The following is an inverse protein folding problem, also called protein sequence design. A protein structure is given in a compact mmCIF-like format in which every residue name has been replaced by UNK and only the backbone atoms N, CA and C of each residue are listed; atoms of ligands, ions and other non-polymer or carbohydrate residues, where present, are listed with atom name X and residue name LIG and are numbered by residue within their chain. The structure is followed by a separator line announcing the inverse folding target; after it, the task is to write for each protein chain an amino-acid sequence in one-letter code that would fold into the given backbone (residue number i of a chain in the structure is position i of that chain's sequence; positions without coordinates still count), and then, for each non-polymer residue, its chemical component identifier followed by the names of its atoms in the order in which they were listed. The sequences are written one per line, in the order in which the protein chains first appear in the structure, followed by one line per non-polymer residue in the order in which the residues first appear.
data_IF_138382455193
#
_entry.id   IF_138382455193
#
_cell.length_a   1.000
_cell.length_b   1.000
_cell.length_c   1.000
_cell.angle_alpha   90.00
_cell.angle_beta   90.00
_cell.angle_gamma   90.00
#
_symmetry.space_group_name_H-M   'P 1'
#
loop_
_entity.id
_entity.type
_entity.pdbx_description
1 polymer ?
#
# COMPACT_ATOMS: atom_id res chain seq x y z
N UNK A 1 14.55 3.13 17.81
CA UNK A 1 14.56 3.01 16.49
C UNK A 1 13.26 3.36 16.02
N UNK A 2 13.43 4.70 15.53
CA UNK A 2 12.10 5.61 14.94
C UNK A 2 10.94 4.72 13.91
N UNK A 3 9.73 4.25 13.77
CA UNK A 3 9.33 3.39 13.26
C UNK A 3 8.82 4.13 12.07
N UNK A 4 9.92 3.46 10.76
CA UNK A 4 9.36 4.00 9.17
C UNK A 4 8.51 3.69 8.83
N UNK A 5 7.53 3.14 9.19
CA UNK A 5 6.03 2.49 8.15
C UNK A 5 5.32 3.84 7.32
N UNK A 6 5.73 5.05 7.82
CA UNK A 6 5.41 6.20 7.17
C UNK A 6 6.21 6.80 6.00
N UNK A 7 7.61 5.74 5.83
CA UNK A 7 8.27 5.70 4.35
C UNK A 7 7.44 4.59 3.43
N UNK A 8 7.21 5.43 2.17
CA UNK A 8 6.66 4.22 1.35
C UNK A 8 7.38 2.94 1.20
N UNK A 9 9.04 3.18 1.06
CA UNK A 9 9.79 2.42 0.36
C UNK A 9 10.01 1.15 1.56
N UNK A 10 9.44 1.67 2.96
CA UNK A 10 9.90 0.53 4.28
C UNK A 10 7.99 -0.77 4.24
N UNK A 11 6.91 0.21 3.46
CA UNK A 11 5.77 -0.42 3.98
C UNK A 11 5.89 -0.86 2.00
N UNK A 12 6.17 -1.18 0.60
CA UNK A 12 6.49 -1.58 -0.27
C UNK A 12 7.37 -2.93 -0.19
N UNK A 13 8.57 -2.30 0.44
CA UNK A 13 9.25 -3.81 0.83
C UNK A 13 8.84 -4.75 1.81
N UNK A 14 7.52 -4.48 2.74
CA UNK A 14 7.74 -5.17 3.94
C UNK A 14 6.09 -6.35 2.61
N UNK A 15 5.00 -5.36 1.82
CA UNK A 15 4.63 -6.22 1.45
C UNK A 15 4.51 -7.02 0.03
N UNK A 16 6.13 -6.70 -0.20
CA UNK A 16 6.41 -7.81 -1.51
C UNK A 16 7.11 -8.54 -0.44
N UNK A 17 8.08 -8.68 0.70
CA UNK A 17 8.61 -9.54 1.35
C UNK A 17 7.32 -10.33 1.49
N UNK A 18 6.09 -10.07 2.19
CA UNK A 18 5.04 -10.92 2.37
C UNK A 18 4.08 -11.66 1.24
N UNK A 19 4.72 -11.02 -0.38
CA UNK A 19 3.97 -11.87 -1.30
C UNK A 19 2.84 -11.42 -1.73
N UNK A 20 2.38 -9.59 -1.58
CA UNK A 20 1.62 -8.93 -1.84
C UNK A 20 2.43 -8.01 -2.99
N UNK A 21 1.43 -8.28 -4.44
CA UNK A 21 1.88 -7.34 -5.43
C UNK A 21 1.62 -5.79 -5.12
N UNK A 22 2.93 -4.53 -5.03
CA UNK A 22 2.78 -3.77 -4.45
C UNK A 22 3.46 -2.66 -5.49
N UNK A 23 2.76 -1.26 -6.00
CA UNK A 23 3.66 -0.89 -7.02
C UNK A 23 3.19 0.77 -6.04
N UNK A 24 4.35 1.70 -6.02
CA UNK A 24 4.47 2.94 -5.73
C UNK A 24 3.39 3.99 -7.13
N UNK A 25 3.11 4.77 -6.53
CA UNK A 25 1.71 5.91 -7.59
C UNK A 25 2.68 6.73 -7.14
N UNK A 26 2.27 7.59 -6.17
CA UNK A 26 3.17 9.08 -5.75
C UNK A 26 3.63 9.23 -4.35
N UNK A 27 4.84 9.48 -4.26
CA UNK A 27 5.70 9.91 -3.15
C UNK A 27 5.84 11.44 -2.70
N UNK A 28 5.24 12.14 -3.53
CA UNK A 28 4.71 13.49 -2.98
C UNK A 28 3.27 14.05 -3.08
N UNK A 29 2.58 15.20 -2.48
CA UNK A 29 1.45 15.70 -2.97
C UNK A 29 2.09 17.51 -2.66
N UNK A 30 1.20 18.10 -2.81
CA UNK A 30 2.02 19.45 -2.69
C UNK A 30 1.70 20.15 -1.24
N UNK A 31 2.26 21.05 -0.42
CA UNK A 31 3.01 21.19 0.70
C UNK A 31 1.76 21.00 1.86
N UNK A 32 0.67 21.69 1.48
CA UNK A 32 -0.88 21.81 1.98
C UNK A 32 -1.22 20.74 1.86
N UNK A 33 -1.32 19.66 1.23
CA UNK A 33 -1.88 18.45 1.23
C UNK A 33 -1.18 17.19 2.46
N UNK A 34 -2.01 16.87 2.82
CA UNK A 34 -2.13 15.90 4.50
C UNK A 34 -1.48 14.65 3.69
N UNK A 35 -1.67 14.66 2.25
CA UNK A 35 -1.33 13.27 2.16
C UNK A 35 0.31 13.20 1.95
N UNK A 36 1.05 12.28 2.32
CA UNK A 36 2.59 11.84 2.06
C UNK A 36 2.75 11.05 0.45
N UNK A 37 2.14 9.91 0.92
CA UNK A 37 2.06 9.14 -0.88
C UNK A 37 1.33 8.53 -1.02
N UNK A 38 1.18 7.31 -2.15
CA UNK A 38 -0.07 6.29 -2.33
C UNK A 38 0.98 5.46 -3.15
N UNK A 39 0.18 4.25 -2.58
CA UNK A 39 0.68 2.91 -3.45
C UNK A 39 -0.30 2.00 -3.77
N UNK A 40 -0.58 1.54 -4.71
CA UNK A 40 -1.27 0.20 -5.14
C UNK A 40 -1.23 -0.87 -4.94
N UNK A 41 -1.85 -1.63 -3.78
CA UNK A 41 -1.49 -3.22 -3.60
C UNK A 41 -2.79 -3.93 -4.37
N UNK A 42 -2.20 -5.53 -5.18
CA UNK A 42 -3.06 -5.89 -6.09
C UNK A 42 -3.55 -5.53 -7.00
N UNK A 43 -2.97 -4.78 -7.96
CA UNK A 43 -3.21 -4.05 -9.06
C UNK A 43 -4.00 -5.27 -10.25
N UNK A 44 -4.82 -5.04 -10.75
CA UNK A 44 -5.68 -5.90 -11.49
C UNK A 44 -6.78 -6.89 -11.04
N UNK A 45 -6.40 -7.14 -9.80
CA UNK A 45 -7.11 -7.99 -8.82
C UNK A 45 -8.03 -7.10 -7.84
N UNK A 46 -7.32 -7.35 -6.58
CA UNK A 46 -8.54 -6.07 -5.71
C UNK A 46 -8.13 -4.32 -5.99
N UNK A 47 -6.92 -4.15 -6.48
CA UNK A 47 -6.63 -2.95 -7.11
C UNK A 47 -6.60 -1.56 -6.03
N UNK A 48 -6.44 -1.83 -4.92
CA UNK A 48 -5.99 -1.26 -3.26
C UNK A 48 -5.56 -0.15 -3.40
N UNK A 49 -6.34 1.30 -3.45
CA UNK A 49 -5.39 2.09 -3.09
C UNK A 49 -4.96 2.18 -1.50
N UNK A 50 -3.68 2.42 -1.41
CA UNK A 50 -3.36 2.59 -0.16
C UNK A 50 -2.01 4.40 -0.03
N UNK A 51 -3.35 5.18 0.43
CA UNK A 51 -2.72 6.51 1.04
C UNK A 51 -2.44 6.83 2.07
N UNK A 52 -0.80 6.83 2.49
CA UNK A 52 -0.50 7.61 3.59
C UNK A 52 -0.77 9.36 4.25
N UNK A 53 -1.55 9.64 5.23
CA UNK A 53 -1.48 11.19 5.82
C UNK A 53 -0.47 11.27 6.77
N UNK A 54 -0.33 12.50 7.01
CA UNK A 54 0.19 12.90 8.10
C UNK A 54 -0.78 14.05 8.57
N UNK A 55 -1.04 13.97 10.02
CA UNK A 55 -1.40 15.51 10.51
C UNK A 55 -3.33 15.43 10.19
N UNK A 56 -3.63 14.11 9.71
CA UNK A 56 -5.22 13.93 9.72
C UNK A 56 -5.35 12.34 10.05
N UNK A 57 -6.66 12.22 10.67
CA UNK A 57 -7.95 13.34 10.87
C UNK A 57 -7.32 14.47 12.24
N UNK A 58 -6.19 13.90 12.81
CA UNK A 58 -5.43 14.29 14.06
C UNK A 58 -3.76 15.13 13.92
N UNK A 59 -3.45 16.19 14.22
CA UNK A 59 -2.11 16.85 14.21
C UNK A 59 -1.05 16.01 15.16
N UNK A 60 -0.42 15.76 14.65
CA UNK A 60 0.77 14.95 14.50
C UNK A 60 1.28 13.13 14.54
N UNK A 61 -0.05 12.82 14.04
CA UNK A 61 -0.31 11.11 13.59
C UNK A 61 -0.39 10.95 12.14
N UNK A 62 0.05 9.70 12.18
CA UNK A 62 -0.17 9.08 10.81
C UNK A 62 -0.66 8.21 10.63
N UNK A 63 -2.10 8.31 9.29
CA UNK A 63 -3.18 7.11 9.27
C UNK A 63 -3.10 6.88 7.62
N UNK A 64 -3.55 5.93 7.59
CA UNK A 64 -3.78 5.04 6.28
C UNK A 64 -5.02 4.92 5.68
N UNK A 65 -5.09 5.69 4.76
CA UNK A 65 -6.80 5.36 4.29
C UNK A 65 -6.23 4.09 3.30
N UNK A 66 -7.86 3.43 3.16
CA UNK A 66 -7.75 2.01 2.41
C UNK A 66 -8.61 2.24 1.40
N UNK A 67 -8.88 2.36 -0.19
CA UNK A 67 -9.61 2.55 -1.11
C UNK A 67 -9.47 1.82 -2.45
N UNK A 68 -10.49 0.95 -2.02
CA UNK A 68 -11.04 0.22 -3.21
C UNK A 68 -12.44 0.56 -4.27
N UNK A 69 -12.83 1.86 -3.99
CA UNK A 69 -14.48 1.70 -4.50
C UNK A 69 -15.22 1.36 -3.53
N UNK A 70 -14.88 1.04 -2.16
CA UNK A 70 -16.02 0.12 -1.75
C UNK A 70 -16.45 -1.46 -1.41
N UNK A 71 -15.04 -1.80 -2.32
CA UNK A 71 -15.91 -3.61 -2.35
C UNK A 71 -15.38 -3.88 -1.27
N UNK A 72 -14.22 -3.95 -0.58
CA UNK A 72 -13.15 -4.65 0.61
C UNK A 72 -13.67 -3.88 2.10
N UNK A 73 -13.32 -2.68 1.92
CA UNK A 73 -13.42 -1.73 3.08
C UNK A 73 -14.64 -0.72 2.48
N UNK A 74 -15.07 0.14 3.36
CA UNK A 74 -15.87 1.33 3.41
C UNK A 74 -15.30 2.57 2.82
N UNK A 75 -16.04 3.18 1.75
CA UNK A 75 -15.09 4.37 1.63
C UNK A 75 -14.48 5.66 2.35
N UNK A 76 -13.55 5.96 2.12
CA UNK A 76 -13.11 7.03 3.18
C UNK A 76 -12.19 6.17 4.68
N UNK A 77 -12.09 4.58 4.45
CA UNK A 77 -11.15 3.76 5.62
C UNK A 77 -10.29 4.48 6.11
N UNK A 78 -10.41 4.97 6.80
CA UNK A 78 -8.64 5.51 7.77
C UNK A 78 -7.77 4.04 8.87
N UNK A 79 -6.89 3.66 9.00
CA UNK A 79 -6.86 3.09 9.70
C UNK A 79 -5.26 3.81 10.66
N UNK A 80 -5.21 3.70 12.01
CA UNK A 80 -4.41 4.43 12.81
C UNK A 80 -3.28 3.06 13.09
N UNK A 81 -2.30 3.24 12.79
CA UNK A 81 -1.11 2.25 13.24
C UNK A 81 0.67 2.74 13.10
N UNK A 82 0.82 2.31 13.71
CA UNK A 82 2.53 2.22 13.58
C UNK A 82 3.24 0.89 13.32
N UNK A 83 2.26 0.02 13.21
CA UNK A 83 2.93 -1.59 12.88
C UNK A 83 2.48 -1.98 11.57
N UNK A 84 3.08 -2.53 10.85
CA UNK A 84 3.18 -2.96 9.34
C UNK A 84 2.18 -4.63 9.38
N UNK A 85 2.42 -5.05 10.77
CA UNK A 85 1.45 -6.33 10.88
C UNK A 85 0.33 -5.60 10.86
N UNK A 86 -0.36 -4.85 11.22
CA UNK A 86 -2.20 -4.71 11.08
C UNK A 86 -2.07 -4.29 9.67
N UNK A 87 -1.30 -3.62 8.90
CA UNK A 87 -1.71 -3.27 7.68
C UNK A 87 -1.74 -4.63 6.88
N UNK A 88 -0.67 -5.32 6.91
CA UNK A 88 -1.43 -6.56 6.63
C UNK A 88 -2.15 -7.51 7.02
N UNK A 89 -2.69 -7.98 8.13
CA UNK A 89 -3.42 -8.20 8.52
C UNK A 89 -5.01 -7.73 8.22
N UNK A 90 -4.94 -6.94 8.23
CA UNK A 90 -6.12 -5.67 7.02
C UNK A 90 -6.68 -6.75 5.83
N UNK A 91 -5.17 -6.81 4.99
CA UNK A 91 -5.76 -7.57 4.05
C UNK A 91 -5.80 -9.08 4.08
N UNK A 92 -5.30 -9.81 4.78
CA UNK A 92 -5.49 -10.86 5.13
C UNK A 92 -7.08 -11.44 5.07
N UNK A 93 -7.45 -10.29 6.25
CA UNK A 93 -8.71 -10.73 6.56
C UNK A 93 -9.76 -10.24 5.64
N UNK A 94 -9.28 -8.89 4.68
CA UNK A 94 -10.29 -8.74 3.49
C UNK A 94 -10.12 -10.00 2.23
N UNK A 95 -9.04 -11.06 2.59
CA UNK A 95 -8.61 -12.23 1.90
C UNK A 95 -8.29 -11.57 0.22
N UNK A 96 -7.72 -10.52 0.16
CA UNK A 96 -6.60 -10.20 -0.54
C UNK A 96 -5.75 -10.63 -1.15
N UNK A 97 -5.26 -11.39 -2.16
CA UNK A 97 -4.17 -12.30 -3.08
C UNK A 97 -2.96 -12.08 -2.25
N UNK A 98 -2.22 -12.87 -1.69
CA UNK A 98 -0.65 -12.65 -1.65
C UNK A 98 -0.46 -14.04 -2.82
N UNK A 99 0.83 -13.54 -3.45
CA UNK A 99 1.62 -14.87 -4.50
C UNK A 99 0.48 -15.02 -5.99
N UNK A 100 -0.21 -13.94 -6.35
CA UNK A 100 -1.05 -13.93 -7.42
C UNK A 100 -0.28 -14.31 -8.52
N UNK A 101 0.03 -15.64 -9.17
CA UNK A 101 1.16 -15.57 -10.38
C UNK A 101 0.34 -15.21 -11.62
N UNK A 102 -0.57 -15.30 -11.97
CA UNK A 102 -1.97 -15.29 -13.10
C UNK A 102 -1.61 -13.01 -12.86
N UNK A 103 -1.59 -12.37 -12.13
CA UNK A 103 -1.77 -10.92 -12.05
C UNK A 103 -0.61 -10.46 -12.93
N UNK A 104 -0.91 -9.85 -14.11
CA UNK A 104 -0.01 -9.12 -14.63
C UNK A 104 1.18 -8.49 -14.55
N UNK A 105 0.98 -8.02 -12.91
CA UNK A 105 1.79 -7.07 -12.34
C UNK A 105 3.23 -7.52 -11.62
N UNK A 106 2.44 -9.31 -11.63
CA UNK A 106 3.44 -10.22 -10.31
C UNK A 106 5.05 -10.18 -11.06
N UNK A 107 6.07 -9.63 -9.84
CA UNK A 107 6.89 -8.82 -10.43
C UNK A 107 8.20 -10.06 -11.18
N UNK A 108 7.73 -10.99 -11.14
CA UNK A 108 8.44 -12.20 -12.50
C UNK A 108 8.16 -12.06 -13.69
N UNK A 109 6.59 -11.12 -13.85
CA UNK A 109 6.17 -10.91 -15.27
C UNK A 109 6.93 -9.76 -15.75
N UNK A 110 6.72 -9.03 -14.66
CA UNK A 110 7.26 -7.23 -15.16
C UNK A 110 8.80 -7.73 -15.58
N UNK A 111 9.68 -7.97 -14.85
CA UNK A 111 11.15 -8.50 -14.95
C UNK A 111 11.22 -9.03 -16.10
N UNK A 112 10.58 -10.24 -16.66
CA UNK A 112 11.09 -11.12 -17.93
C UNK A 112 10.21 -9.80 -19.04
N UNK A 113 9.45 -9.05 -18.55
CA UNK A 113 8.42 -8.49 -20.07
C UNK A 113 9.41 -6.63 -20.39
N UNK A 114 10.33 -6.14 -19.18
CA UNK A 114 10.78 -5.74 -19.62
C UNK A 114 12.53 -5.71 -19.30
N UNK A 115 13.02 -6.42 -19.35
CA UNK A 115 14.26 -7.16 -19.00
C UNK A 115 15.14 -6.65 -18.36
N UNK A 116 14.66 -6.52 -16.96
CA UNK A 116 15.52 -5.93 -16.10
C UNK A 116 15.69 -7.62 -15.09
N UNK A 117 16.71 -8.16 -15.90
CA UNK A 117 17.02 -9.13 -14.73
C UNK A 117 18.47 -8.58 -14.41
N UNK A 118 18.27 -8.65 -12.73
CA UNK A 118 19.58 -8.46 -11.74
C UNK A 118 20.41 -9.59 -12.08
#
# INVERSE_FOLDING_TARGET
MANKIDTPGYLLKRLRQSGFIAIRLFNKFSDSDPRRWTIMIDPAGASIFVTCYENYPDVGDVSFEFNDGGQNWPKNFLLKTKSVEVILYQLIEKGIASYNKDNPFFQEKLDKLYGTSR
#
